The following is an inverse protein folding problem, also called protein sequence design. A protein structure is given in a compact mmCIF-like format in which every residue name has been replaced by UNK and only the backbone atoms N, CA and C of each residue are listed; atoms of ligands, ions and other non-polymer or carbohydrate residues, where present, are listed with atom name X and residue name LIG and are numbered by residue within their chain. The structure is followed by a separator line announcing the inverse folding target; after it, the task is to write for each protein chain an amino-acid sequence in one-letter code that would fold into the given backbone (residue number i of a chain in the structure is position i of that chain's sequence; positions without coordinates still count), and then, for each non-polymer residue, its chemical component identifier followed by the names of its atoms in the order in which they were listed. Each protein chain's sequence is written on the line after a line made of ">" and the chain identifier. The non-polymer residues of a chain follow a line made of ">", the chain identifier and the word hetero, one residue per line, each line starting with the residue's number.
data_IF_659695172287
#
_entry.id   IF_659695172287
#
_cell.length_a   1.000
_cell.length_b   1.000
_cell.length_c   1.000
_cell.angle_alpha   90.00
_cell.angle_beta   90.00
_cell.angle_gamma   90.00
#
_symmetry.space_group_name_H-M   'P 1'
#
loop_
_entity.id
_entity.type
_entity.pdbx_description
1 polymer ?
#
# COMPACT_ATOMS: atom_id res chain seq x y z
N UNK A 1 11.23 21.62 13.38
CA UNK A 1 10.99 20.06 13.82
C UNK A 1 10.17 19.53 12.61
N UNK A 2 10.91 19.38 11.28
CA UNK A 2 10.48 19.23 10.21
C UNK A 2 10.89 18.18 9.33
N UNK A 3 10.82 17.03 10.17
CA UNK A 3 11.35 15.73 10.35
C UNK A 3 10.54 14.98 9.13
N UNK A 4 9.71 15.75 8.20
CA UNK A 4 8.52 14.87 7.84
C UNK A 4 7.83 15.53 6.72
N UNK A 5 8.28 16.47 6.26
CA UNK A 5 7.97 17.73 4.83
C UNK A 5 8.50 16.83 3.42
N UNK A 6 9.48 16.24 3.59
CA UNK A 6 9.79 14.98 2.26
C UNK A 6 9.04 13.70 2.19
N UNK A 7 8.34 13.39 3.28
CA UNK A 7 7.45 12.08 3.29
C UNK A 7 5.75 13.23 2.73
N UNK A 8 5.69 14.12 3.53
CA UNK A 8 3.90 14.31 2.71
C UNK A 8 4.34 15.07 1.50
N UNK A 9 5.66 15.91 0.98
CA UNK A 9 5.15 15.89 -0.46
C UNK A 9 5.55 14.81 -1.43
N UNK A 10 6.24 14.06 -1.26
CA UNK A 10 6.68 12.16 -2.17
C UNK A 10 4.79 12.19 -1.87
N UNK A 11 4.39 12.00 -1.03
CA UNK A 11 2.98 11.16 -0.87
C UNK A 11 1.97 11.64 -1.50
N UNK A 12 1.83 13.14 -1.56
CA UNK A 12 1.10 13.97 -1.95
C UNK A 12 0.98 13.34 -3.80
N UNK A 13 2.54 13.58 -4.27
CA UNK A 13 2.83 13.25 -5.82
C UNK A 13 2.64 11.51 -6.47
N UNK A 14 2.61 10.55 -5.26
CA UNK A 14 2.32 9.45 -5.51
C UNK A 14 1.02 9.55 -5.72
N UNK A 15 0.10 9.98 -4.78
CA UNK A 15 -1.55 10.26 -5.02
C UNK A 15 -1.92 10.73 -6.20
N UNK A 16 -1.37 11.61 -6.90
CA UNK A 16 -1.53 12.10 -8.39
C UNK A 16 -1.07 11.31 -9.39
N UNK A 17 -0.74 9.96 -9.23
CA UNK A 17 -0.17 9.04 -10.33
C UNK A 17 -1.24 8.16 -10.33
N UNK A 18 -2.28 8.03 -11.74
CA UNK A 18 -3.09 6.98 -11.92
C UNK A 18 -3.00 5.78 -11.17
N UNK A 19 -1.62 4.74 -11.19
CA UNK A 19 -1.23 3.45 -10.70
C UNK A 19 -0.06 4.22 -9.60
N UNK A 20 0.18 3.52 -8.99
CA UNK A 20 1.54 3.39 -7.65
C UNK A 20 2.04 1.96 -7.92
N UNK A 21 3.17 2.00 -8.37
CA UNK A 21 3.81 1.12 -9.00
C UNK A 21 5.31 1.67 -7.66
N UNK A 22 5.83 0.42 -7.61
CA UNK A 22 7.27 0.31 -7.03
C UNK A 22 8.43 1.44 -7.58
N UNK A 23 8.47 1.41 -8.92
CA UNK A 23 9.29 2.78 -9.84
C UNK A 23 8.58 4.01 -9.11
N UNK A 24 7.78 4.32 -9.00
CA UNK A 24 7.15 5.55 -8.26
C UNK A 24 7.39 5.64 -7.41
N UNK A 25 7.51 4.93 -6.40
CA UNK A 25 7.72 4.84 -5.03
C UNK A 25 9.33 5.69 -5.12
N UNK A 26 9.86 4.34 -5.92
CA UNK A 26 11.96 4.77 -5.78
C UNK A 26 11.83 5.97 -6.13
N UNK A 27 10.65 6.58 -7.40
CA UNK A 27 11.70 8.07 -8.16
C UNK A 27 10.91 9.02 -7.15
N UNK A 28 9.81 8.92 -6.64
CA UNK A 28 9.50 9.94 -5.26
C UNK A 28 10.68 9.81 -4.19
N UNK A 29 11.01 8.90 -3.90
CA UNK A 29 12.26 8.53 -2.52
C UNK A 29 13.56 9.45 -3.24
N UNK A 30 14.02 8.99 -4.44
CA UNK A 30 14.67 9.83 -5.20
C UNK A 30 14.67 11.52 -5.24
N UNK A 31 13.57 11.69 -5.58
CA UNK A 31 12.72 12.78 -5.74
C UNK A 31 13.26 14.07 -4.21
N UNK A 32 12.39 13.20 -3.20
CA UNK A 32 12.40 14.53 -2.32
C UNK A 32 13.28 13.75 -1.09
N UNK A 33 14.09 13.32 -1.20
CA UNK A 33 15.39 12.44 -0.65
C UNK A 33 14.67 12.24 1.26
N UNK A 34 13.98 11.34 1.28
CA UNK A 34 13.12 10.09 1.67
C UNK A 34 14.69 9.41 2.33
N UNK A 35 14.01 9.29 3.53
CA UNK A 35 14.87 8.22 4.52
C UNK A 35 14.25 6.61 3.72
N UNK A 36 15.16 5.51 3.95
CA UNK A 36 15.01 4.60 3.38
C UNK A 36 14.09 3.44 4.15
N UNK A 37 13.70 4.05 5.61
CA UNK A 37 12.53 3.92 6.26
C UNK A 37 11.28 4.25 5.65
N UNK A 38 11.01 5.39 4.79
CA UNK A 38 10.26 6.08 4.76
C UNK A 38 9.60 5.25 2.99
N UNK A 39 10.74 4.68 2.30
CA UNK A 39 10.72 3.15 1.37
C UNK A 39 9.56 2.49 1.57
N UNK A 40 10.43 2.04 2.47
CA UNK A 40 9.41 0.57 3.55
C UNK A 40 8.19 0.87 3.52
N UNK A 41 7.87 2.00 3.89
CA UNK A 41 6.74 2.06 4.20
C UNK A 41 5.60 2.98 3.61
N UNK A 42 5.89 3.49 2.15
CA UNK A 42 5.30 3.30 1.42
C UNK A 42 4.98 1.87 0.24
N UNK A 43 6.38 1.05 0.47
CA UNK A 43 5.96 -0.20 -0.24
C UNK A 43 4.76 -1.03 0.36
N UNK A 44 4.98 -0.46 1.99
CA UNK A 44 4.26 -1.66 2.32
C UNK A 44 2.68 -1.02 2.49
N UNK A 45 2.52 0.72 2.57
CA UNK A 45 1.02 1.04 2.69
C UNK A 45 0.69 1.05 1.07
N UNK A 46 1.31 0.97 -0.04
CA UNK A 46 0.60 0.65 -1.40
C UNK A 46 0.48 -0.91 -1.67
N UNK A 47 1.25 -1.44 -0.58
CA UNK A 47 0.83 -3.28 -1.15
C UNK A 47 -0.46 -3.41 -1.34
N UNK A 48 -0.86 -3.96 -2.47
CA UNK A 48 -2.33 -4.64 -2.53
C UNK A 48 -2.14 -5.25 -1.18
N UNK A 49 -3.14 -4.87 -0.26
CA UNK A 49 -3.50 -6.33 0.36
C UNK A 49 -4.02 -7.29 -0.25
N UNK A 50 -3.52 -8.11 -0.72
CA UNK A 50 -4.03 -9.37 -1.17
C UNK A 50 -5.07 -9.60 -1.17
N UNK A 51 -6.74 -9.54 -1.72
CA UNK A 51 -7.94 -9.81 -1.33
C UNK A 51 -7.93 -11.69 -0.79
N UNK A 52 -7.11 -12.04 -0.76
CA UNK A 52 -6.94 -13.61 -0.39
C UNK A 52 -6.61 -14.20 0.87
N UNK A 53 -8.23 -13.80 1.72
CA UNK A 53 -7.95 -13.97 3.12
C UNK A 53 -9.40 -13.84 3.74
N UNK A 54 -10.66 -13.61 3.30
CA UNK A 54 -11.61 -14.34 4.32
C UNK A 54 -12.48 -15.13 3.08
N UNK A 55 -11.65 -15.88 2.40
CA UNK A 55 -12.83 -16.87 2.29
C UNK A 55 -13.49 -17.43 3.44
N UNK A 56 -14.27 -16.93 4.84
CA UNK A 56 -14.96 -17.39 5.71
C UNK A 56 -16.50 -17.85 4.71
N UNK A 57 -16.19 -19.30 3.88
CA UNK A 57 -17.16 -19.95 3.98
C UNK A 57 -18.59 -19.65 4.41
N UNK A 58 -19.43 -19.35 3.99
CA UNK A 58 -20.81 -19.46 4.09
C UNK A 58 -21.41 -20.55 3.48
N UNK A 59 -20.66 -21.51 3.41
CA UNK A 59 -21.80 -22.61 3.77
C UNK A 59 -22.28 -23.38 4.30
N UNK A 60 -23.43 -22.49 4.43
CA UNK A 60 -24.91 -22.70 5.24
C UNK A 60 -25.23 -23.34 3.95
N UNK A 61 -25.62 -24.84 4.16
CA UNK A 61 -26.82 -25.75 3.82
C UNK A 61 -26.66 -27.15 4.42
N UNK A 62 -26.73 -26.94 5.77
CA UNK A 62 -28.71 -27.62 5.81
C UNK A 62 -28.97 -28.74 5.36
N UNK A 63 -29.34 -29.74 6.22
CA UNK A 63 -30.02 -30.42 6.02
C UNK A 63 -30.05 -31.79 5.27
N UNK A 64 -30.38 -32.74 5.58
CA UNK A 64 -30.85 -33.91 5.05
C UNK A 64 -30.47 -35.56 4.51
N UNK A 65 -29.43 -35.88 4.73
CA UNK A 65 -29.74 -37.79 4.23
C UNK A 65 -28.41 -38.34 5.35
N UNK A 66 -29.17 -39.14 6.29
CA UNK A 66 -29.27 -40.91 6.70
C UNK A 66 -30.20 -41.64 7.45
#
# INVERSE_FOLDING_TARGET
>A
MNQHEGLRKALHWLLQQPAIDAGHIAEACRRFDLAPLDEIFLRDYFRPASPGGTEGNPQSDDLESN
#
